data_IF_157542501685
#
_entry.id   IF_157542501685
#
_cell.length_a   1.000
_cell.length_b   1.000
_cell.length_c   1.000
_cell.angle_alpha   90.00
_cell.angle_beta   90.00
_cell.angle_gamma   90.00
#
_symmetry.space_group_name_H-M   'P 1'
#
loop_
_entity.id
_entity.type
_entity.pdbx_description
1 polymer ?
#
# COMPACT_ATOMS: atom_id res chain seq x y z
N UNK A 1 -24.48 35.19 -48.76
CA UNK A 1 -22.80 34.49 -48.16
C UNK A 1 -22.66 34.72 -46.98
N UNK A 2 -23.73 33.66 -46.01
CA UNK A 2 -22.78 33.71 -44.48
C UNK A 2 -22.00 32.67 -44.15
N UNK A 3 -21.45 33.54 -43.68
CA UNK A 3 -20.31 32.30 -42.64
C UNK A 3 -20.61 31.69 -41.21
N UNK A 4 -20.82 30.60 -41.49
CA UNK A 4 -20.98 29.52 -40.26
C UNK A 4 -19.89 29.32 -39.25
N UNK A 5 -20.37 29.15 -37.98
CA UNK A 5 -19.23 29.47 -37.14
C UNK A 5 -18.54 28.49 -36.47
N UNK A 6 -17.39 28.44 -36.82
CA UNK A 6 -15.90 27.20 -36.47
C UNK A 6 -16.44 26.90 -35.25
N UNK A 7 -16.94 25.37 -35.25
CA UNK A 7 -16.84 24.49 -33.81
C UNK A 7 -15.30 24.45 -33.70
N UNK A 8 -15.09 25.20 -32.39
CA UNK A 8 -13.83 24.56 -31.73
C UNK A 8 -14.28 23.17 -31.38
N UNK A 9 -13.29 22.19 -31.64
CA UNK A 9 -13.41 20.86 -31.43
C UNK A 9 -12.31 21.09 -30.63
N UNK A 10 -13.03 20.70 -28.99
CA UNK A 10 -12.72 20.52 -27.68
C UNK A 10 -11.11 18.95 -27.98
N UNK A 11 -10.14 20.00 -27.85
CA UNK A 11 -8.76 18.70 -27.88
C UNK A 11 -8.99 17.85 -26.93
N UNK A 12 -8.49 16.86 -27.22
CA UNK A 12 -9.14 15.12 -26.69
C UNK A 12 -7.50 15.55 -25.42
N UNK A 13 -7.63 15.57 -24.35
CA UNK A 13 -6.79 15.76 -23.38
C UNK A 13 -5.65 14.63 -23.62
N UNK A 14 -4.48 14.29 -23.40
CA UNK A 14 -3.91 13.83 -23.75
C UNK A 14 -3.57 13.16 -22.47
N UNK A 15 -3.39 11.62 -22.75
CA UNK A 15 -2.89 10.87 -20.98
C UNK A 15 -1.51 11.81 -20.51
N UNK A 16 -0.73 12.44 -21.02
CA UNK A 16 0.44 13.16 -20.31
C UNK A 16 0.11 14.29 -20.07
N UNK A 17 -1.03 14.96 -20.27
CA UNK A 17 -1.79 15.98 -20.28
C UNK A 17 -2.51 16.25 -18.74
N UNK A 18 -3.20 14.75 -18.86
CA UNK A 18 -4.17 14.31 -17.86
C UNK A 18 -2.97 13.95 -16.63
N UNK A 19 -1.56 13.32 -16.74
CA UNK A 19 -0.99 12.70 -15.53
C UNK A 19 -0.07 14.53 -15.48
N UNK A 20 0.27 15.19 -15.75
CA UNK A 20 0.96 16.45 -15.62
C UNK A 20 -0.19 17.32 -14.73
N UNK A 21 -1.67 17.23 -15.35
CA UNK A 21 -2.57 17.93 -14.66
C UNK A 21 -3.21 17.64 -12.90
N UNK A 22 -2.81 16.44 -13.05
CA UNK A 22 -3.51 15.94 -11.78
C UNK A 22 -2.41 15.43 -11.04
N UNK A 23 -1.32 15.28 -10.79
CA UNK A 23 -0.15 15.10 -10.60
C UNK A 23 0.47 16.25 -10.12
N UNK A 24 0.41 17.27 -10.82
CA UNK A 24 1.88 18.41 -10.52
C UNK A 24 1.07 19.48 -9.06
N UNK A 25 -0.22 20.22 -9.34
CA UNK A 25 -0.21 21.11 -8.16
C UNK A 25 -1.57 20.38 -7.05
N UNK A 26 -2.15 19.81 -8.28
CA UNK A 26 -3.56 19.60 -6.66
C UNK A 26 -3.01 18.52 -5.60
N UNK A 27 -1.98 17.08 -6.32
CA UNK A 27 -1.71 16.12 -5.65
C UNK A 27 -0.15 16.81 -4.76
N UNK A 28 0.92 17.35 -4.81
CA UNK A 28 1.55 17.83 -4.41
C UNK A 28 1.55 19.11 -3.08
N UNK A 29 0.07 19.80 -3.49
CA UNK A 29 -0.91 20.53 -2.60
C UNK A 29 -1.27 19.86 -1.39
N UNK A 30 -2.36 18.60 -1.69
CA UNK A 30 -2.93 17.77 -0.88
C UNK A 30 -1.93 16.62 -0.20
N UNK A 31 -0.85 16.49 -0.47
CA UNK A 31 -0.05 15.59 -0.06
C UNK A 31 0.87 16.70 1.33
N UNK A 32 1.28 18.07 0.98
CA UNK A 32 1.92 18.84 1.69
C UNK A 32 0.90 19.08 2.78
N UNK A 33 -0.16 19.40 2.52
CA UNK A 33 -0.85 19.69 3.45
C UNK A 33 -1.69 18.30 4.86
N UNK A 34 -1.38 16.86 4.12
CA UNK A 34 -1.47 16.06 4.75
C UNK A 34 -0.42 15.27 5.38
N UNK A 35 0.91 15.89 5.22
CA UNK A 35 2.16 14.68 5.64
C UNK A 35 2.56 15.29 6.78
N UNK A 36 1.60 16.25 7.83
CA UNK A 36 2.10 16.49 9.37
C UNK A 36 0.88 15.39 9.97
N UNK A 37 -0.19 14.78 9.54
CA UNK A 37 -0.81 14.07 9.96
C UNK A 37 -0.53 12.71 9.50
N UNK A 38 0.38 12.63 8.75
CA UNK A 38 0.64 11.31 8.00
C UNK A 38 1.64 10.87 8.96
N UNK A 39 2.83 11.83 9.21
CA UNK A 39 3.79 11.54 10.02
C UNK A 39 3.27 11.47 11.74
N UNK A 40 2.74 12.54 11.98
CA UNK A 40 1.78 12.18 13.51
C UNK A 40 1.41 10.40 13.60
N UNK A 41 0.63 10.30 12.51
CA UNK A 41 0.01 8.44 12.44
C UNK A 41 1.27 7.63 12.48
N UNK A 42 1.99 8.00 12.26
CA UNK A 42 3.12 6.74 11.22
C UNK A 42 4.18 6.73 13.00
N UNK A 43 4.52 8.13 13.49
CA UNK A 43 5.34 8.37 14.50
C UNK A 43 4.08 7.27 15.49
N UNK A 44 3.13 7.64 15.96
CA UNK A 44 2.20 6.91 16.49
C UNK A 44 2.28 5.16 16.59
N UNK A 45 1.92 4.79 15.35
CA UNK A 45 1.86 3.41 14.88
C UNK A 45 3.25 2.98 15.19
N UNK A 46 4.52 3.32 15.28
CA UNK A 46 5.95 2.90 15.68
C UNK A 46 5.96 2.72 17.27
N UNK A 47 5.69 4.04 17.53
CA UNK A 47 5.65 3.66 19.01
C UNK A 47 4.20 2.64 19.74
N UNK A 48 3.53 2.55 18.93
CA UNK A 48 2.51 1.83 19.49
C UNK A 48 2.70 0.13 19.57
N UNK A 49 3.38 0.03 18.23
CA UNK A 49 3.58 -1.41 18.22
C UNK A 49 5.20 -1.84 19.07
N UNK A 50 5.96 -0.46 19.25
CA UNK A 50 7.09 -1.46 20.36
C UNK A 50 6.56 -1.15 21.12
N UNK A 51 5.66 -1.13 21.81
CA UNK A 51 5.07 -1.05 23.29
C UNK A 51 3.95 -2.45 23.33
N UNK A 52 3.37 -3.60 22.08
CA UNK A 52 2.64 -4.07 22.49
C UNK A 52 1.62 -3.44 22.74
N UNK A 53 1.18 -2.30 22.47
CA UNK A 53 -0.06 -1.64 22.52
C UNK A 53 -1.10 -2.19 21.64
N UNK A 54 -2.40 -2.31 22.31
CA UNK A 54 -3.37 -2.71 21.57
C UNK A 54 -3.67 -1.34 20.23
N UNK A 55 -4.39 -1.79 19.22
CA UNK A 55 -4.84 -0.92 18.21
C UNK A 55 -5.64 0.52 18.75
N UNK A 56 -5.32 1.59 18.45
CA UNK A 56 -6.21 2.68 19.10
C UNK A 56 -7.40 2.58 17.90
N UNK A 57 -7.61 2.42 16.81
CA UNK A 57 -9.09 2.97 15.91
C UNK A 57 -9.56 1.43 15.67
N UNK A 58 -8.65 0.37 15.32
CA UNK A 58 -9.56 -1.19 15.25
C UNK A 58 -10.03 -1.63 16.18
N UNK A 59 -11.12 -2.23 16.08
CA UNK A 59 -11.73 -3.51 17.43
C UNK A 59 -10.27 -4.25 16.94
N UNK A 60 -10.02 -5.45 18.12
CA UNK A 60 -9.51 -6.60 17.96
C UNK A 60 -10.12 -7.43 16.76
N UNK A 61 -11.28 -7.48 16.67
CA UNK A 61 -11.75 -8.36 15.49
C UNK A 61 -11.92 -8.04 14.09
N UNK A 62 -11.80 -6.52 13.99
CA UNK A 62 -11.88 -6.04 13.28
C UNK A 62 -10.00 -5.94 12.50
N UNK A 63 -8.94 -5.70 13.29
CA UNK A 63 -7.56 -5.82 13.20
C UNK A 63 -7.03 -7.33 12.84
N UNK A 64 -7.81 -8.42 13.19
CA UNK A 64 -7.66 -9.48 13.31
C UNK A 64 -8.49 -9.80 11.43
N UNK A 65 -9.29 -9.58 11.20
CA UNK A 65 -9.65 -9.65 9.66
C UNK A 65 -8.94 -8.96 9.06
N UNK A 66 -8.76 -7.80 9.04
CA UNK A 66 -7.50 -6.70 8.08
C UNK A 66 -6.46 -7.48 7.86
N UNK A 67 -5.74 -8.23 9.22
CA UNK A 67 -4.47 -8.54 9.23
C UNK A 67 -4.54 -9.69 8.11
N UNK A 68 -6.14 -10.71 8.31
CA UNK A 68 -5.95 -11.97 7.50
C UNK A 68 -5.70 -11.64 5.86
N UNK A 69 -6.97 -10.18 5.44
CA UNK A 69 -6.52 -9.96 4.06
C UNK A 69 -5.14 -9.41 3.56
N UNK A 70 -4.66 -8.83 4.35
CA UNK A 70 -3.23 -8.18 4.30
C UNK A 70 -2.49 -9.16 3.96
N UNK A 71 -2.58 -9.91 4.69
CA UNK A 71 -1.62 -11.60 4.66
C UNK A 71 -1.78 -12.21 3.22
N UNK A 72 -3.34 -12.38 2.58
CA UNK A 72 -3.69 -12.93 1.62
C UNK A 72 -2.86 -12.04 0.23
N UNK A 73 -2.41 -10.25 0.53
CA UNK A 73 -2.46 -9.51 -0.48
C UNK A 73 -0.58 -9.92 -0.72
N UNK A 74 0.06 -9.54 0.65
CA UNK A 74 1.32 -9.90 0.26
C UNK A 74 1.35 -11.01 1.33
N UNK A 75 1.99 -12.45 1.01
CA UNK A 75 1.71 -13.83 2.09
C UNK A 75 3.49 -13.41 3.16
N UNK A 76 2.99 -14.70 3.57
CA UNK A 76 4.20 -14.50 4.40
C UNK A 76 4.38 -16.48 3.88
N UNK A 77 6.00 -16.17 2.91
CA UNK A 77 6.44 -17.82 2.27
C UNK A 77 7.96 -17.80 2.80
N UNK A 78 8.72 -18.24 1.67
CA UNK A 78 9.75 -18.10 2.12
C UNK A 78 10.93 -16.28 2.50
N UNK A 79 10.00 -16.08 1.93
CA UNK A 79 10.09 -14.23 2.57
C UNK A 79 9.08 -13.97 3.25
N UNK A 80 9.00 -12.41 4.46
CA UNK A 80 7.94 -11.95 4.90
C UNK A 80 7.01 -11.25 4.17
N UNK A 81 5.68 -11.36 5.26
CA UNK A 81 5.03 -10.87 4.32
C UNK A 81 4.46 -9.50 5.11
N UNK A 82 2.53 -9.33 5.04
CA UNK A 82 2.24 -8.06 5.54
C UNK A 82 2.28 -8.28 6.70
N UNK A 83 2.62 -9.50 7.58
CA UNK A 83 2.48 -9.47 8.84
C UNK A 83 3.56 -9.38 10.01
N UNK A 84 4.42 -9.56 9.39
CA UNK A 84 6.34 -9.49 9.29
C UNK A 84 6.21 -8.03 9.47
N UNK A 85 6.00 -7.40 8.12
CA UNK A 85 6.48 -5.75 7.82
C UNK A 85 5.20 -5.08 8.94
N UNK A 86 4.46 -5.27 9.92
CA UNK A 86 3.25 -4.85 10.80
C UNK A 86 2.33 -3.43 9.72
N UNK A 87 1.95 -4.26 9.05
CA UNK A 87 0.80 -3.38 7.80
C UNK A 87 -0.05 -2.62 8.82
N UNK A 88 -1.05 -4.04 9.42
CA UNK A 88 -2.37 -3.71 10.20
C UNK A 88 -1.82 -2.51 10.83
N UNK A 89 -0.58 -2.11 11.43
CA UNK A 89 -0.52 -1.12 12.58
C UNK A 89 -0.91 0.30 11.82
N UNK A 90 -0.25 0.23 10.72
CA UNK A 90 0.14 1.54 9.51
C UNK A 90 -1.60 1.38 9.64
N UNK A 91 -2.59 0.92 9.40
CA UNK A 91 -3.78 1.02 8.78
C UNK A 91 -4.59 1.60 9.94
N UNK A 92 -4.17 0.75 10.95
CA UNK A 92 -5.00 1.55 12.54
C UNK A 92 -4.56 2.88 12.55
N UNK A 93 -3.44 3.32 12.15
CA UNK A 93 -2.96 5.09 12.18
C UNK A 93 -3.66 5.88 11.36
N UNK A 94 -3.56 5.21 10.18
CA UNK A 94 -4.26 5.78 8.88
C UNK A 94 -5.87 5.88 8.78
N UNK A 95 -6.71 5.29 9.13
CA UNK A 95 -8.03 5.20 9.18
C UNK A 95 -8.50 5.76 10.34
N UNK A 96 -7.38 6.62 11.59
CA UNK A 96 -7.40 7.30 12.52
C UNK A 96 -7.03 8.74 12.13
N UNK A 97 -6.60 8.78 11.07
CA UNK A 97 -5.89 10.00 10.84
C UNK A 97 -6.24 9.83 8.98
N UNK A 98 -5.39 10.22 8.27
CA UNK A 98 -5.59 11.01 6.83
C UNK A 98 -6.34 10.13 5.40
N UNK A 99 -6.65 8.64 6.18
CA UNK A 99 -7.74 7.90 5.80
C UNK A 99 -8.84 7.88 6.47
N UNK A 100 -9.22 8.76 7.86
CA UNK A 100 -10.27 8.77 8.37
C UNK A 100 -11.67 8.47 7.74
N UNK A 101 -11.62 8.92 6.11
CA UNK A 101 -12.73 8.74 5.60
C UNK A 101 -13.28 7.50 4.80
N UNK A 102 -12.48 6.29 4.59
CA UNK A 102 -12.16 5.13 4.25
C UNK A 102 -12.40 4.24 5.61
N UNK A 103 -12.43 4.71 6.61
CA UNK A 103 -12.83 3.84 7.97
C UNK A 103 -14.19 2.74 7.75
N UNK A 104 -15.56 4.03 7.14
CA UNK A 104 -16.48 3.11 7.13
C UNK A 104 -16.20 2.18 6.14
N UNK A 105 -15.60 2.25 4.47
CA UNK A 105 -15.88 1.68 3.52
C UNK A 105 -15.03 0.32 3.79
N UNK A 106 -13.86 0.33 4.91
CA UNK A 106 -13.16 -0.64 5.80
C UNK A 106 -13.95 -2.00 6.17
N UNK A 107 -14.70 -1.07 7.13
CA UNK A 107 -15.53 -1.82 8.14
C UNK A 107 -16.55 -2.72 7.41
N UNK A 108 -17.50 -1.85 6.80
CA UNK A 108 -18.39 -2.51 6.12
C UNK A 108 -18.05 -3.58 4.63
N UNK A 109 -17.06 -3.27 4.21
CA UNK A 109 -15.90 -4.26 3.41
C UNK A 109 -15.98 -5.46 4.00
N UNK A 110 -14.99 -5.69 5.21
CA UNK A 110 -14.85 -6.83 6.23
C UNK A 110 -16.12 -7.10 6.81
N UNK A 111 -17.21 -6.92 6.74
CA UNK A 111 -18.94 -7.23 7.58
C UNK A 111 -19.26 -7.88 6.74
N UNK A 112 -19.20 -7.73 5.39
CA UNK A 112 -19.72 -8.36 3.81
C UNK A 112 -18.59 -9.40 3.63
N UNK A 113 -17.58 -9.45 3.39
CA UNK A 113 -16.26 -10.64 3.83
C UNK A 113 -16.79 -11.71 4.69
N UNK A 114 -17.25 -11.29 6.14
CA UNK A 114 -17.25 -11.91 6.97
C UNK A 114 -19.20 -13.19 6.46
N UNK A 115 -20.25 -11.92 6.36
CA UNK A 115 -21.44 -12.60 5.60
C UNK A 115 -21.18 -13.59 4.80
N UNK A 116 -20.22 -13.51 3.62
CA UNK A 116 -19.97 -14.74 2.55
C UNK A 116 -19.09 -15.61 3.18
N UNK A 117 -17.89 -15.27 4.26
CA UNK A 117 -17.58 -16.35 4.96
C UNK A 117 -18.72 -17.19 5.52
N UNK A 118 -19.54 -17.11 6.21
CA UNK A 118 -20.73 -17.52 7.00
C UNK A 118 -21.38 -18.15 5.77
N UNK A 119 -21.98 -17.29 4.89
CA UNK A 119 -22.95 -18.20 4.22
C UNK A 119 -22.61 -19.45 3.20
N UNK A 120 -20.79 -19.18 3.29
CA UNK A 120 -20.24 -20.59 2.76
C UNK A 120 -20.11 -21.61 3.69
N UNK A 121 -20.71 -21.53 4.34
CA UNK A 121 -20.41 -22.53 6.05
C UNK A 121 -19.44 -22.59 6.95
N UNK A 122 -18.55 -21.60 6.50
CA UNK A 122 -17.64 -21.23 7.43
C UNK A 122 -17.37 -20.67 8.43
N UNK A 123 -16.25 -20.12 9.49
CA UNK A 123 -16.37 -19.30 10.50
C UNK A 123 -16.25 -17.48 9.73
N UNK A 124 -15.97 -16.76 10.89
CA UNK A 124 -15.16 -15.28 10.27
C UNK A 124 -14.15 -15.47 9.26
N UNK A 125 -13.98 -14.87 8.33
CA UNK A 125 -12.94 -14.37 7.09
C UNK A 125 -11.02 -15.34 8.00
N UNK A 126 -11.14 -14.51 9.21
CA UNK A 126 -9.93 -14.72 9.25
C UNK A 126 -9.71 -16.42 9.84
N UNK A 127 -10.25 -16.57 9.80
CA UNK A 127 -10.28 -18.29 10.16
C UNK A 127 -10.81 -19.32 9.37
N UNK A 128 -10.73 -18.90 7.75
CA UNK A 128 -10.94 -19.90 7.54
C UNK A 128 -9.78 -20.02 6.85
N UNK A 129 -9.21 -21.26 6.07
CA UNK A 129 -7.77 -21.96 5.55
C UNK A 129 -7.53 -20.76 3.98
N UNK A 130 -6.37 -20.33 3.99
CA UNK A 130 -6.31 -19.91 2.60
C UNK A 130 -6.84 -19.55 1.52
N UNK A 131 -7.06 -21.11 1.27
CA UNK A 131 -7.51 -21.19 -0.82
C UNK A 131 -8.86 -20.80 -0.34
N UNK A 132 -9.68 -20.85 1.03
CA UNK A 132 -10.66 -20.41 1.23
C UNK A 132 -10.85 -18.46 1.14
N UNK A 133 -9.88 -18.19 1.48
CA UNK A 133 -9.62 -16.95 1.68
C UNK A 133 -9.98 -16.28 0.48
N UNK A 134 -8.43 -16.83 -0.58
CA UNK A 134 -8.48 -16.54 -1.54
C UNK A 134 -9.68 -16.62 -2.82
N UNK A 135 -10.82 -17.62 -2.47
CA UNK A 135 -11.41 -17.72 -3.10
C UNK A 135 -13.00 -16.99 -2.89
N UNK A 136 -13.14 -16.00 -1.85
CA UNK A 136 -13.87 -14.99 -1.49
C UNK A 136 -13.04 -13.87 -1.61
N UNK A 137 -12.08 -13.31 -1.61
CA UNK A 137 -11.12 -12.33 -2.18
C UNK A 137 -11.53 -11.86 -3.80
N UNK A 138 -11.08 -12.98 -3.94
CA UNK A 138 -11.46 -13.24 -6.20
C UNK A 138 -13.14 -12.04 -6.02
N UNK A 139 -13.90 -12.56 -5.18
CA UNK A 139 -15.76 -12.32 -5.28
C UNK A 139 -15.54 -10.86 -5.15
N UNK A 140 -14.42 -9.74 -4.61
CA UNK A 140 -14.70 -8.76 -3.80
C UNK A 140 -13.70 -7.30 -4.57
N UNK A 141 -12.92 -8.24 -5.48
CA UNK A 141 -11.13 -7.48 -5.84
C UNK A 141 -11.67 -6.04 -6.66
N UNK A 142 -12.88 -6.20 -7.15
CA UNK A 142 -13.51 -4.69 -7.77
C UNK A 142 -14.51 -4.26 -7.21
N UNK A 143 -14.41 -3.97 -5.86
CA UNK A 143 -14.96 -3.11 -4.77
C UNK A 143 -14.01 -1.93 -4.05
N UNK A 144 -14.92 -1.01 -3.71
CA UNK A 144 -13.92 -0.27 -3.50
C UNK A 144 -13.11 -0.52 -1.94
N UNK A 145 -13.86 -1.57 -1.13
CA UNK A 145 -13.45 -2.04 -0.33
C UNK A 145 -11.78 -2.71 -0.30
N UNK A 146 -12.04 -3.71 -1.44
CA UNK A 146 -10.72 -4.13 -2.13
C UNK A 146 -9.51 -3.34 -2.33
N UNK A 147 -9.74 -1.95 -3.22
CA UNK A 147 -8.85 -0.92 -3.72
C UNK A 147 -8.49 -0.32 -2.95
N UNK A 148 -8.79 -0.10 -1.54
CA UNK A 148 -8.46 1.12 -0.14
C UNK A 148 -7.84 -0.06 0.30
N UNK A 149 -8.20 -1.03 0.71
CA UNK A 149 -7.04 -1.93 1.59
C UNK A 149 -5.66 -2.44 0.75
N UNK A 150 -6.00 -2.89 -0.14
CA UNK A 150 -5.32 -3.04 -0.93
C UNK A 150 -3.63 -1.68 -1.36
N UNK A 151 -4.59 -0.75 -1.57
CA UNK A 151 -3.60 0.47 -1.13
C UNK A 151 -3.05 0.75 -0.09
N UNK A 152 -3.61 0.35 0.95
CA UNK A 152 -3.19 0.56 2.28
C UNK A 152 -2.32 -0.45 2.68
N UNK A 153 -2.32 -2.01 2.02
CA UNK A 153 -1.58 -2.93 2.17
C UNK A 153 -0.42 -2.47 1.55
N UNK A 154 -0.05 -2.09 0.38
CA UNK A 154 1.09 -2.00 -0.42
C UNK A 154 1.75 -0.89 0.21
N UNK A 155 0.77 0.34 0.73
CA UNK A 155 1.60 1.82 1.16
C UNK A 155 1.73 1.42 2.73
N UNK A 156 1.57 0.50 3.32
CA UNK A 156 2.20 0.36 5.14
C UNK A 156 3.16 -0.82 4.97
N UNK A 157 3.41 -1.85 3.52
CA UNK A 157 4.73 -2.56 3.91
C UNK A 157 5.67 -2.08 2.98
N UNK A 158 5.91 -1.00 2.20
CA UNK A 158 7.08 -0.23 1.29
C UNK A 158 6.79 0.90 1.63
N UNK A 159 6.39 1.90 2.33
CA UNK A 159 6.68 3.27 2.90
C UNK A 159 8.08 3.32 3.91
N UNK A 160 8.40 4.50 4.28
CA UNK A 160 9.00 4.71 5.17
C UNK A 160 8.65 4.03 6.31
N UNK A 161 9.67 3.24 7.26
CA UNK A 161 9.72 2.67 8.41
C UNK A 161 8.70 3.51 9.36
N UNK A 162 9.45 4.57 9.23
CA UNK A 162 9.04 5.53 10.54
C UNK A 162 7.45 6.08 9.84
N UNK A 163 6.81 5.50 9.05
CA UNK A 163 5.44 5.42 8.48
C UNK A 163 4.71 4.53 9.13
N UNK A 164 5.06 3.43 9.90
CA UNK A 164 4.68 2.31 10.83
C UNK A 164 4.36 1.25 10.64
N UNK A 165 4.59 0.67 9.41
CA UNK A 165 4.46 -0.21 8.75
C UNK A 165 6.19 -0.67 8.50
N UNK A 166 6.36 -1.11 7.07
CA UNK A 166 7.81 -1.37 6.72
C UNK A 166 8.76 -1.85 7.56
N UNK A 167 8.28 -2.68 8.68
CA UNK A 167 8.57 -3.25 9.51
C UNK A 167 10.73 -3.47 9.16
N UNK A 168 11.67 -2.95 10.14
CA UNK A 168 13.23 -3.65 9.80
C UNK A 168 13.73 -3.77 8.51
N UNK A 169 12.42 -2.72 7.31
CA UNK A 169 12.86 -2.41 6.34
C UNK A 169 12.79 -3.85 5.32
N UNK A 170 11.58 -4.35 5.60
CA UNK A 170 11.38 -5.95 5.74
C UNK A 170 10.59 -5.82 4.08
N UNK A 171 9.82 -5.20 3.97
CA UNK A 171 9.47 -4.73 2.45
C UNK A 171 10.19 -4.36 1.51
N UNK A 172 11.37 -3.65 1.64
CA UNK A 172 12.22 -3.18 0.87
C UNK A 172 13.33 -3.89 0.78
N UNK A 173 13.66 -5.17 1.61
CA UNK A 173 14.02 -6.36 1.50
C UNK A 173 14.06 -7.36 0.27
N UNK A 174 12.32 -7.67 0.55
CA UNK A 174 11.74 -8.24 -0.35
C UNK A 174 11.59 -7.98 -1.72
N UNK A 175 11.57 -6.56 -2.50
CA UNK A 175 11.60 -5.86 -3.44
C UNK A 175 13.25 -5.72 -3.96
N UNK A 176 14.58 -5.56 -2.94
CA UNK A 176 15.65 -5.19 -3.04
C UNK A 176 16.27 -3.98 -3.22
N UNK A 177 15.39 -2.92 -2.55
CA UNK A 177 15.42 -1.76 -2.32
C UNK A 177 16.49 -1.47 -1.45
N UNK A 178 17.47 -0.56 -1.71
CA UNK A 178 18.62 -0.08 -0.97
C UNK A 178 18.17 1.10 -0.60
N UNK A 179 17.79 1.57 1.22
CA UNK A 179 18.00 2.96 1.39
C UNK A 179 19.33 3.43 1.29
N UNK A 180 19.42 4.43 0.55
CA UNK A 180 20.69 5.10 0.36
C UNK A 180 20.08 6.69 0.32
N UNK A 181 21.14 7.48 1.12
CA UNK A 181 20.69 8.79 1.75
C UNK A 181 21.18 9.98 -0.08
N UNK A 182 22.11 9.50 -1.05
CA UNK A 182 22.23 9.46 -2.08
C UNK A 182 22.05 8.66 -2.94
N UNK A 183 21.62 8.91 -4.24
CA UNK A 183 22.23 7.95 -5.51
C UNK A 183 22.93 8.53 -6.42
N UNK A 184 23.73 8.11 -7.08
CA UNK A 184 24.79 8.82 -8.00
C UNK A 184 24.09 7.68 -9.28
N UNK A 185 24.45 8.34 -10.02
CA UNK A 185 24.32 7.80 -11.67
C UNK A 185 24.96 6.57 -11.85
N UNK A 186 24.69 5.71 -13.01
CA UNK A 186 23.05 5.52 -13.64
C UNK A 186 22.14 5.56 -12.43
N UNK A 187 20.72 5.80 -12.80
CA UNK A 187 19.49 5.46 -12.13
C UNK A 187 18.96 4.27 -12.92
N UNK A 188 19.28 3.42 -13.85
CA UNK A 188 18.66 2.32 -14.04
C UNK A 188 19.26 1.92 -15.38
N UNK A 189 18.61 1.29 -15.91
CA UNK A 189 19.12 0.49 -17.39
C UNK A 189 19.29 1.29 -18.46
N UNK A 190 18.23 2.42 -18.75
CA UNK A 190 18.29 3.41 -19.59
C UNK A 190 19.17 4.52 -19.35
N UNK A 191 19.12 4.99 -18.23
CA UNK A 191 20.53 5.60 -17.77
C UNK A 191 21.53 5.00 -18.08
N UNK A 192 21.78 4.11 -17.73
CA UNK A 192 23.38 3.45 -18.34
C UNK A 192 23.71 2.85 -19.67
N UNK A 193 22.50 2.61 -20.16
CA UNK A 193 22.73 2.91 -21.61
C UNK A 193 23.26 4.38 -21.95
N UNK A 194 22.11 5.43 -22.01
CA UNK A 194 22.58 6.66 -22.11
C UNK A 194 24.02 7.00 -21.95
N UNK A 195 24.51 6.83 -20.77
CA UNK A 195 26.01 7.08 -19.90
C UNK A 195 26.88 6.10 -20.67
N UNK A 196 26.37 4.77 -21.81
CA UNK A 196 27.62 4.25 -22.25
C UNK A 196 28.39 2.94 -21.40
N UNK A 197 27.32 3.16 -20.15
CA UNK A 197 27.91 2.16 -19.06
C UNK A 197 27.18 0.89 -18.92
N UNK A 198 27.85 -0.21 -18.75
CA UNK A 198 26.86 -1.75 -17.56
C UNK A 198 26.86 -1.35 -16.75
N UNK A 199 25.28 -1.37 -16.59
CA UNK A 199 24.93 -2.10 -14.82
C UNK A 199 25.63 -3.19 -14.60
N UNK A 200 25.71 -3.51 -13.58
CA UNK A 200 26.33 -4.66 -12.99
C UNK A 200 25.38 -5.17 -12.90
N UNK A 201 25.61 -7.05 -13.66
CA UNK A 201 24.41 -7.87 -13.25
C UNK A 201 23.93 -7.82 -12.01
N UNK A 202 22.52 -8.25 -11.93
CA UNK A 202 21.62 -7.81 -10.42
C UNK A 202 22.23 -9.47 -9.67
N UNK A 203 23.13 -9.28 -9.23
CA UNK A 203 23.20 -10.32 -7.90
C UNK A 203 22.39 -10.64 -7.36
N UNK A 204 21.78 -11.60 -7.64
CA UNK A 204 20.98 -12.08 -6.60
C UNK A 204 22.07 -12.53 -4.89
N UNK A 205 21.83 -11.77 -4.46
CA UNK A 205 22.78 -12.03 -3.09
C UNK A 205 23.13 -13.38 -2.36
N UNK A 206 24.96 -12.97 -2.68
CA UNK A 206 25.57 -14.28 -1.38
C UNK A 206 25.70 -13.37 -0.62
N UNK A 207 24.74 -14.04 0.53
CA UNK A 207 24.85 -13.76 2.27
C UNK A 207 26.51 -13.52 2.17
N UNK A 208 26.33 -12.31 2.98
CA UNK A 208 27.21 -11.99 3.49
C UNK A 208 27.30 -12.50 4.48
N UNK A 209 28.50 -14.04 5.05
CA UNK A 209 28.75 -14.19 6.63
C UNK A 209 29.46 -13.23 6.89
N UNK A 210 29.09 -13.06 8.10
CA UNK A 210 29.96 -12.29 9.58
C UNK A 210 30.60 -13.08 10.14
N UNK A 211 31.47 -13.28 9.81
CA UNK A 211 32.29 -14.27 11.28
C UNK A 211 32.84 -13.24 12.32
#
# INVERSE_FOLDING_TARGET
MASGPRQRQAGAMTRRAFLQASGGAAGGAWLALQAPAVLAAAQAAVAARAAGQPFRHLGAAEARGLEAVTARIIPSDETPGAREMGVVYFIDQAVGGFMAAEADTLRDGMASLDALALAAGGGPFADLPPEAQDALLAQVEDTPFFSVLHFLTVAGAFALPSYGGNRDHLGWQLIGFEHRHAWAPPFGHYDAEAMGQELPASGHGKGHDHG
#
